data_IF_411172646535
#
_entry.id   IF_411172646535
#
_cell.length_a   1.000
_cell.length_b   1.000
_cell.length_c   1.000
_cell.angle_alpha   90.00
_cell.angle_beta   90.00
_cell.angle_gamma   90.00
#
_symmetry.space_group_name_H-M   'P 1'
#
loop_
_entity.id
_entity.type
_entity.pdbx_description
1 polymer ?
#
# COMPACT_ATOMS: atom_id res chain seq x y z
N UNK A 1 7.41 7.22 20.72
CA UNK A 1 7.53 6.03 19.49
C UNK A 1 7.91 6.76 18.39
N UNK A 2 8.15 7.66 17.83
CA UNK A 2 8.38 8.16 16.67
C UNK A 2 9.86 8.05 15.75
N UNK A 3 10.36 7.77 17.09
CA UNK A 3 11.80 6.63 16.22
C UNK A 3 11.74 5.73 15.84
N UNK A 4 10.51 4.53 15.65
CA UNK A 4 10.49 3.23 15.07
C UNK A 4 9.77 3.41 13.70
N UNK A 5 8.66 4.50 13.79
CA UNK A 5 8.20 4.96 12.55
C UNK A 5 9.07 5.55 11.44
N UNK A 6 9.49 6.18 11.72
CA UNK A 6 10.59 6.61 10.92
C UNK A 6 11.74 5.82 10.69
N UNK A 7 11.84 5.02 11.33
CA UNK A 7 13.27 4.26 10.91
C UNK A 7 12.90 2.93 9.93
N UNK A 8 11.38 2.91 10.37
CA UNK A 8 10.35 1.46 9.59
C UNK A 8 10.61 2.59 8.45
N UNK A 9 9.53 3.65 7.91
CA UNK A 9 9.34 4.62 6.55
C UNK A 9 11.02 4.81 6.16
N UNK A 10 12.37 4.72 6.78
CA UNK A 10 13.31 4.52 5.73
C UNK A 10 13.58 3.14 5.70
N UNK A 11 13.62 2.04 6.19
CA UNK A 11 13.85 0.35 5.92
C UNK A 11 12.72 0.84 4.46
N UNK A 12 11.48 1.27 4.31
CA UNK A 12 10.79 0.78 3.56
C UNK A 12 11.14 1.55 2.21
N UNK A 13 11.76 2.82 2.60
CA UNK A 13 12.71 3.58 1.19
C UNK A 13 13.96 2.74 0.48
N UNK A 14 14.69 2.55 1.53
CA UNK A 14 15.81 1.10 0.97
C UNK A 14 15.47 0.12 0.57
N UNK A 15 14.14 -0.79 0.65
CA UNK A 15 13.90 -1.85 0.31
C UNK A 15 13.22 -1.44 -0.92
N UNK A 16 12.60 -0.45 -0.89
CA UNK A 16 12.01 0.00 -3.00
C UNK A 16 13.01 0.60 -3.38
N UNK A 17 14.26 0.92 -3.33
CA UNK A 17 15.00 1.66 -4.30
C UNK A 17 15.74 0.32 -4.47
N UNK A 18 15.82 -1.00 -4.02
CA UNK A 18 16.68 -2.17 -4.15
C UNK A 18 15.65 -2.93 -5.54
N UNK A 19 14.30 -2.93 -4.70
CA UNK A 19 13.18 -3.39 -5.70
C UNK A 19 13.49 -3.13 -7.06
N UNK A 20 13.68 -1.88 -7.24
CA UNK A 20 13.67 -0.71 -8.40
C UNK A 20 14.97 -0.52 -9.33
N UNK A 21 16.05 -1.17 -8.40
CA UNK A 21 17.41 -1.53 -8.96
C UNK A 21 17.71 -2.87 -9.40
N UNK A 22 16.74 -4.05 -8.66
CA UNK A 22 16.45 -5.06 -9.66
C UNK A 22 15.67 -5.50 -10.45
N UNK A 23 14.65 -4.70 -10.42
CA UNK A 23 13.47 -4.61 -11.51
C UNK A 23 14.39 -3.76 -12.99
N UNK A 24 15.00 -2.60 -12.77
CA UNK A 24 14.75 -1.67 -13.42
C UNK A 24 13.65 -1.23 -13.80
N UNK A 25 12.82 -0.86 -13.29
CA UNK A 25 11.13 -0.39 -12.77
C UNK A 25 11.36 0.41 -11.79
N UNK A 26 10.75 1.79 -12.31
CA UNK A 26 9.89 2.66 -11.08
C UNK A 26 8.42 2.56 -10.63
N UNK A 27 8.92 2.43 -9.25
CA UNK A 27 7.11 1.91 -8.92
C UNK A 27 6.22 3.57 -8.83
N UNK A 28 5.54 3.34 -8.98
CA UNK A 28 4.66 4.89 -8.73
C UNK A 28 3.77 5.29 -7.35
N UNK A 29 3.44 3.89 -6.89
CA UNK A 29 2.53 4.04 -6.15
C UNK A 29 3.00 2.72 -5.07
N UNK A 30 3.04 2.89 -3.27
CA UNK A 30 3.22 2.07 -2.66
C UNK A 30 1.33 2.07 -1.72
N UNK A 31 1.19 0.84 -1.96
CA UNK A 31 0.10 -0.07 -1.09
C UNK A 31 0.44 -0.33 0.07
N UNK A 32 -0.29 0.07 1.07
CA UNK A 32 -0.20 -0.18 2.70
C UNK A 32 -1.28 -1.06 2.70
N UNK A 33 -1.51 -1.42 3.05
CA UNK A 33 -2.67 -2.86 3.34
C UNK A 33 -2.40 -3.56 5.10
N UNK A 34 -3.32 -4.04 5.62
CA UNK A 34 -3.26 -4.69 6.41
C UNK A 34 -3.48 -3.73 8.06
N UNK A 35 -3.44 -4.67 9.44
CA UNK A 35 -3.82 -3.15 10.20
C UNK A 35 -2.81 -2.10 10.15
N UNK A 36 -1.40 -2.15 9.55
CA UNK A 36 -0.32 -0.88 9.06
C UNK A 36 -1.03 0.03 8.70
N UNK A 37 -2.10 -0.24 7.40
CA UNK A 37 -3.35 0.82 6.77
C UNK A 37 -3.80 1.89 7.71
N UNK A 38 -3.71 1.40 9.28
CA UNK A 38 -4.68 2.12 10.32
C UNK A 38 -3.49 3.15 10.43
N UNK A 39 -2.23 3.15 10.45
CA UNK A 39 -1.10 3.89 11.15
C UNK A 39 -0.98 5.17 10.31
N UNK A 40 -1.63 6.50 10.65
CA UNK A 40 -1.56 7.68 9.70
C UNK A 40 -0.19 7.94 9.51
N UNK A 41 0.54 8.28 10.70
CA UNK A 41 1.43 8.69 11.05
C UNK A 41 2.62 8.17 9.86
N UNK A 42 2.69 6.32 10.09
CA UNK A 42 3.53 6.04 9.48
C UNK A 42 3.26 6.04 7.69
N UNK A 43 2.34 5.64 7.37
CA UNK A 43 1.77 5.95 6.10
C UNK A 43 2.63 7.69 5.52
N UNK A 44 2.32 8.43 6.00
CA UNK A 44 2.96 9.99 5.61
C UNK A 44 4.37 9.73 5.33
N UNK A 45 5.22 9.59 6.67
CA UNK A 45 6.54 9.39 6.72
C UNK A 45 6.88 7.95 5.73
N UNK A 46 6.14 7.39 5.34
CA UNK A 46 6.32 6.36 4.48
C UNK A 46 6.22 7.07 2.71
N UNK A 47 5.11 7.81 2.47
CA UNK A 47 5.12 8.84 1.18
C UNK A 47 6.24 9.55 1.31
N UNK A 48 6.61 10.36 2.19
CA UNK A 48 7.88 11.18 2.43
C UNK A 48 8.94 10.81 1.84
N UNK A 49 9.49 9.55 3.09
CA UNK A 49 10.74 8.47 2.93
C UNK A 49 10.85 8.31 1.26
N UNK A 50 9.68 7.47 0.85
CA UNK A 50 9.96 6.97 -0.36
C UNK A 50 9.98 7.97 -1.62
N UNK A 51 9.23 9.00 -1.46
CA UNK A 51 8.77 9.87 -2.37
C UNK A 51 7.84 9.99 -3.40
N UNK A 52 7.14 8.55 -3.06
CA UNK A 52 5.94 8.06 -3.93
C UNK A 52 4.44 8.02 -3.07
N UNK A 53 3.52 8.13 -4.41
CA UNK A 53 2.36 8.58 -3.34
C UNK A 53 2.18 6.88 -2.75
N UNK A 54 1.50 7.15 -1.94
CA UNK A 54 0.85 5.81 -0.73
C UNK A 54 -0.53 5.48 -0.89
N UNK A 55 -1.30 4.85 -0.87
CA UNK A 55 -2.32 4.39 -0.65
C UNK A 55 -2.91 3.22 0.03
N UNK A 56 -3.41 3.68 1.59
CA UNK A 56 -3.51 2.54 2.66
C UNK A 56 -5.00 1.88 2.82
N UNK A 57 -5.21 0.96 2.90
CA UNK A 57 -6.27 -0.18 3.15
C UNK A 57 -6.25 -1.40 2.01
N UNK A 58 -7.10 -2.55 2.23
CA UNK A 58 -8.21 -2.66 3.07
C UNK A 58 -7.09 -2.87 4.57
N UNK A 59 -7.52 -2.86 5.32
CA UNK A 59 -7.11 -3.04 6.80
C UNK A 59 -6.96 -4.92 7.04
N UNK A 60 -8.18 -5.57 6.54
CA UNK A 60 -8.39 -6.85 6.26
C UNK A 60 -8.39 -7.10 4.86
N UNK A 61 -7.24 -6.77 4.53
CA UNK A 61 -7.13 -7.35 2.90
C UNK A 61 -6.83 -8.92 2.60
N UNK A 62 -6.21 -9.55 4.26
CA UNK A 62 -5.77 -10.91 3.78
C UNK A 62 -7.27 -11.65 3.82
N UNK A 63 -8.54 -10.99 4.48
CA UNK A 63 -9.66 -11.55 4.66
C UNK A 63 -10.86 -11.10 3.24
N UNK A 64 -10.20 -10.15 2.51
CA UNK A 64 -10.99 -9.79 1.37
C UNK A 64 -10.51 -10.57 0.80
N UNK A 65 -9.22 -10.78 0.42
CA UNK A 65 -8.51 -11.85 -0.51
C UNK A 65 -9.01 -13.39 -0.76
N UNK A 66 -9.31 -13.75 0.28
CA UNK A 66 -9.94 -14.70 0.59
C UNK A 66 -10.90 -15.07 0.32
N UNK A 67 -12.33 -13.93 0.43
CA UNK A 67 -13.69 -14.06 0.62
C UNK A 67 -13.31 -13.72 -1.27
N UNK A 68 -12.92 -13.04 -2.10
CA UNK A 68 -12.80 -13.15 -3.49
C UNK A 68 -12.34 -13.98 -3.74
N UNK A 69 -11.44 -14.67 -3.52
CA UNK A 69 -11.26 -15.98 -4.37
C UNK A 69 -12.26 -17.00 -4.24
N UNK A 70 -12.67 -16.88 -3.21
CA UNK A 70 -14.02 -18.06 -3.08
C UNK A 70 -14.99 -17.94 -3.99
N UNK A 71 -15.67 -16.75 -3.88
CA UNK A 71 -16.30 -16.13 -4.36
C UNK A 71 -16.04 -16.41 -6.15
N UNK A 72 -14.80 -16.01 -6.65
CA UNK A 72 -14.52 -16.65 -7.76
C UNK A 72 -14.68 -18.21 -8.24
N UNK A 73 -14.38 -19.10 -6.91
CA UNK A 73 -14.50 -20.32 -7.25
C UNK A 73 -15.68 -20.87 -7.16
N UNK A 74 -16.45 -20.21 -6.47
CA UNK A 74 -17.78 -20.60 -6.72
C UNK A 74 -18.58 -20.08 -7.68
N UNK A 75 -18.46 -18.86 -8.92
CA UNK A 75 -19.34 -18.69 -10.02
C UNK A 75 -19.61 -17.35 -9.49
N UNK A 76 -19.62 -16.85 -7.84
CA UNK A 76 -20.25 -15.54 -7.85
C UNK A 76 -19.32 -14.14 -8.32
N UNK A 77 -18.07 -14.74 -8.78
CA UNK A 77 -17.79 -13.61 -9.45
C UNK A 77 -17.24 -13.97 -11.09
N UNK A 78 -17.87 -13.34 -11.80
CA UNK A 78 -17.50 -13.70 -13.31
C UNK A 78 -16.55 -13.84 -13.52
N UNK A 79 -15.45 -14.36 -14.60
CA UNK A 79 -13.91 -14.16 -14.87
C UNK A 79 -13.34 -13.10 -15.39
N UNK A 80 -14.11 -12.22 -16.55
CA UNK A 80 -13.73 -11.23 -16.60
C UNK A 80 -13.51 -9.85 -15.66
N UNK A 81 -14.35 -10.28 -14.62
CA UNK A 81 -14.56 -9.29 -13.52
C UNK A 81 -12.87 -9.30 -12.66
N UNK A 82 -11.95 -7.71 -12.83
CA UNK A 82 -10.91 -8.20 -11.80
C UNK A 82 -11.37 -8.04 -10.86
N UNK A 83 -10.90 -9.09 -9.69
CA UNK A 83 -10.42 -9.33 -8.44
C UNK A 83 -10.25 -7.87 -7.33
N UNK A 84 -8.88 -7.42 -7.97
CA UNK A 84 -8.45 -6.30 -7.42
C UNK A 84 -9.41 -5.03 -7.65
N UNK A 85 -10.40 -5.51 -8.86
CA UNK A 85 -11.07 -4.32 -8.54
C UNK A 85 -12.50 -3.78 -8.17
N UNK A 86 -12.86 -5.26 -7.63
CA UNK A 86 -13.69 -5.45 -6.53
C UNK A 86 -13.06 -4.74 -5.51
N UNK A 87 -12.21 -5.51 -4.95
CA UNK A 87 -11.59 -5.40 -3.41
C UNK A 87 -11.35 -3.80 -3.66
N UNK A 88 -11.21 -2.66 -4.79
CA UNK A 88 -10.75 -1.46 -4.37
C UNK A 88 -11.96 -0.50 -4.43
N UNK A 89 -13.00 -1.45 -5.05
CA UNK A 89 -14.42 -0.90 -4.85
C UNK A 89 -15.76 -1.26 -3.74
N UNK A 90 -14.75 -2.29 -3.07
CA UNK A 90 -15.49 -2.38 -1.32
C UNK A 90 -14.90 -2.40 -0.40
N UNK A 91 -13.62 -1.41 -0.78
CA UNK A 91 -13.10 -0.31 0.59
C UNK A 91 -13.24 0.96 0.58
N UNK A 92 -12.54 0.70 1.79
CA UNK A 92 -12.14 3.10 2.12
C UNK A 92 -10.98 2.85 1.78
N UNK A 93 -10.38 3.57 1.13
CA UNK A 93 -8.71 3.75 0.76
C UNK A 93 -8.41 5.16 1.09
N UNK A 94 -7.23 5.35 1.91
CA UNK A 94 -6.72 6.67 2.19
C UNK A 94 -6.11 7.04 1.06
N UNK A 95 -5.43 8.50 0.51
CA UNK A 95 -4.15 8.70 -0.19
C UNK A 95 -3.44 9.59 0.77
N UNK A 96 -1.83 9.19 0.59
CA UNK A 96 -0.86 10.11 0.84
C UNK A 96 -0.06 10.53 -0.08
N UNK A 97 0.34 11.48 -0.04
CA UNK A 97 1.48 12.56 -0.90
C UNK A 97 2.11 12.98 -0.38
N UNK A 98 3.73 12.58 -0.86
CA UNK A 98 4.85 13.13 -0.36
C UNK A 98 4.91 14.46 -0.38
N UNK A 99 4.89 15.31 0.99
CA UNK A 99 5.34 16.45 1.34
C UNK A 99 6.86 16.97 1.33
N UNK A 100 7.03 18.16 0.30
CA UNK A 100 8.66 18.07 0.20
C UNK A 100 8.90 18.39 1.30
N UNK A 101 10.22 18.34 2.27
CA UNK A 101 10.73 18.38 3.41
C UNK A 101 11.36 19.97 3.09
N UNK A 102 11.09 20.82 3.06
CA UNK A 102 11.96 22.06 2.99
C UNK A 102 13.63 21.90 3.56
N UNK A 103 14.23 21.81 2.26
CA UNK A 103 16.03 22.25 2.18
C UNK A 103 16.17 23.44 2.90
N UNK A 104 16.87 23.06 4.04
CA UNK A 104 17.47 24.42 5.28
C UNK A 104 18.82 24.65 3.85
#
# INVERSE_FOLDING_TARGET
CRLVLESLADGYRRTLDELEALTGARTRVVHIVGGGARNWLLNQLTADACGRRVVAGPEEASALGNLLVQARALGDLPRGVAIRGVARASATLSEFLPVPVPTR
#
